data_IF_670598612969
#
_entry.id   IF_670598612969
#
_cell.length_a   1.000
_cell.length_b   1.000
_cell.length_c   1.000
_cell.angle_alpha   90.00
_cell.angle_beta   90.00
_cell.angle_gamma   90.00
#
_symmetry.space_group_name_H-M   'P 1'
#
loop_
_entity.id
_entity.type
_entity.pdbx_description
1 polymer ?
#
# COMPACT_ATOMS: atom_id res chain seq x y z
N UNK A 1 10.60 -75.52 15.02
CA UNK A 1 10.36 -74.64 15.70
C UNK A 1 11.29 -73.65 15.47
N UNK A 2 10.80 -72.60 14.98
CA UNK A 2 10.99 -71.07 15.44
C UNK A 2 10.65 -70.04 14.23
N UNK A 3 9.88 -69.16 14.26
CA UNK A 3 9.40 -68.18 13.71
C UNK A 3 10.09 -67.01 13.66
N UNK A 4 10.74 -65.86 13.42
CA UNK A 4 10.98 -64.96 13.03
C UNK A 4 9.53 -63.90 12.32
N UNK A 5 9.29 -62.82 13.41
CA UNK A 5 8.56 -61.73 13.69
C UNK A 5 8.23 -61.18 12.12
N UNK A 6 7.24 -60.67 11.69
CA UNK A 6 6.46 -59.37 11.43
C UNK A 6 6.85 -58.37 11.79
N UNK A 7 7.68 -57.75 10.12
CA UNK A 7 8.40 -56.52 9.94
C UNK A 7 6.74 -55.13 8.78
N UNK A 8 6.18 -54.86 9.74
CA UNK A 8 5.14 -53.72 9.12
C UNK A 8 6.68 -52.28 8.95
N UNK A 9 6.27 -52.23 7.66
CA UNK A 9 6.90 -50.91 7.59
C UNK A 9 5.75 -50.30 6.35
N UNK A 10 5.25 -49.78 6.59
CA UNK A 10 4.28 -48.90 5.77
C UNK A 10 4.89 -47.51 6.07
N UNK A 11 5.94 -46.85 5.11
CA UNK A 11 6.02 -45.59 5.05
C UNK A 11 6.19 -45.26 3.46
N UNK A 12 4.72 -44.88 3.00
CA UNK A 12 4.59 -43.71 1.76
C UNK A 12 5.22 -42.58 1.88
N UNK A 13 6.94 -42.28 1.67
CA UNK A 13 6.52 -40.80 1.65
C UNK A 13 6.35 -40.23 0.97
N UNK A 14 5.00 -39.32 0.81
CA UNK A 14 4.55 -38.42 0.42
C UNK A 14 5.67 -37.46 0.02
N UNK A 15 6.25 -37.74 -1.24
CA UNK A 15 6.93 -36.24 -2.21
C UNK A 15 5.57 -35.44 -2.24
N UNK A 16 5.61 -34.27 -1.54
CA UNK A 16 5.30 -33.12 -1.44
C UNK A 16 6.09 -32.55 -2.94
N UNK A 17 5.08 -33.07 -3.66
CA UNK A 17 5.24 -31.70 -5.01
C UNK A 17 5.29 -30.17 -4.88
N UNK A 18 6.67 -29.74 -5.02
CA UNK A 18 7.08 -28.53 -4.76
C UNK A 18 6.30 -28.21 -6.10
N UNK A 19 5.32 -27.98 -6.89
CA UNK A 19 5.13 -27.51 -7.85
C UNK A 19 5.37 -25.66 -7.53
N UNK A 20 5.42 -25.32 -8.86
CA UNK A 20 5.57 -23.66 -9.22
C UNK A 20 4.98 -23.24 -8.17
N UNK A 21 5.68 -22.22 -7.25
CA UNK A 21 4.89 -20.78 -6.49
C UNK A 21 4.37 -20.14 -7.82
N UNK A 22 2.94 -20.51 -7.59
CA UNK A 22 2.42 -19.59 -9.02
C UNK A 22 1.89 -18.31 -7.74
N UNK A 23 2.63 -17.33 -8.50
CA UNK A 23 2.87 -15.81 -8.02
C UNK A 23 1.35 -15.14 -7.91
N UNK A 24 1.01 -15.51 -6.76
CA UNK A 24 -0.41 -14.89 -5.94
C UNK A 24 -0.73 -13.56 -6.55
N UNK A 25 -1.63 -13.55 -6.96
CA UNK A 25 -2.14 -12.02 -7.40
C UNK A 25 -2.22 -11.05 -6.13
N UNK A 26 -2.27 -10.82 -5.16
CA UNK A 26 -2.27 -10.17 -4.00
C UNK A 26 -1.86 -9.85 -3.44
N UNK A 27 -1.44 -8.64 -2.85
CA UNK A 27 -0.74 -7.89 -1.76
C UNK A 27 -0.37 -8.49 -0.35
N UNK A 28 0.74 -8.32 0.17
CA UNK A 28 0.81 -8.80 1.28
C UNK A 28 0.11 -7.03 2.31
N UNK A 29 -0.75 -7.10 3.76
CA UNK A 29 -1.61 -6.36 4.20
C UNK A 29 -0.70 -5.35 4.82
N UNK A 30 0.94 -5.40 5.26
CA UNK A 30 1.77 -4.42 4.68
C UNK A 30 1.99 -3.48 4.03
N UNK A 31 1.96 -4.30 2.82
CA UNK A 31 1.80 -3.63 1.11
C UNK A 31 0.51 -2.63 0.88
N UNK A 32 -0.03 -3.22 1.44
CA UNK A 32 -1.31 -2.46 1.25
C UNK A 32 -1.56 -1.79 2.19
N UNK A 33 -1.25 -1.27 3.39
CA UNK A 33 -0.90 -0.30 4.32
C UNK A 33 -0.39 0.92 3.54
N UNK A 34 1.15 0.32 3.00
CA UNK A 34 2.13 0.94 2.23
C UNK A 34 1.20 1.69 1.15
N UNK A 35 0.10 1.42 0.50
CA UNK A 35 -0.39 1.64 -0.78
C UNK A 35 -1.61 2.63 -0.13
N UNK A 36 -1.94 2.05 0.77
CA UNK A 36 -3.02 3.75 1.09
C UNK A 36 -2.44 4.92 1.65
N UNK A 37 -1.30 4.01 1.93
CA UNK A 37 -0.65 5.44 2.30
C UNK A 37 0.18 6.30 1.27
N UNK A 38 0.57 5.91 0.23
CA UNK A 38 0.92 6.09 -0.91
C UNK A 38 -0.25 7.25 -1.48
N UNK A 39 -1.11 6.62 -1.76
CA UNK A 39 -2.18 6.57 -2.52
C UNK A 39 -2.96 8.19 -1.72
N UNK A 40 -3.07 7.87 -0.70
CA UNK A 40 -3.48 9.27 0.02
C UNK A 40 -2.96 10.24 0.10
N UNK A 41 -1.89 10.04 0.33
CA UNK A 41 -0.85 11.08 -0.18
C UNK A 41 -1.36 12.01 -1.99
N UNK A 42 -1.11 10.91 -2.54
CA UNK A 42 -1.79 11.53 -4.21
C UNK A 42 -2.88 12.27 -4.22
N UNK A 43 -3.96 11.54 -3.36
CA UNK A 43 -5.04 12.03 -3.30
C UNK A 43 -5.27 13.69 -2.75
N UNK A 44 -4.60 13.86 -1.54
CA UNK A 44 -4.42 15.53 -0.87
C UNK A 44 -3.73 15.86 -2.18
N UNK A 45 -2.80 15.61 -2.73
CA UNK A 45 -2.00 16.40 -3.61
C UNK A 45 -3.08 16.94 -4.54
N UNK A 46 -3.56 15.65 -5.63
CA UNK A 46 -4.02 15.97 -6.27
C UNK A 46 -5.17 17.07 -5.80
N UNK A 47 -6.15 17.07 -4.99
CA UNK A 47 -6.87 17.63 -4.69
C UNK A 47 -6.92 19.15 -3.93
N UNK A 48 -5.46 19.23 -3.55
CA UNK A 48 -5.12 20.66 -3.21
C UNK A 48 -4.61 21.77 -4.55
N UNK A 49 -4.42 21.01 -5.66
CA UNK A 49 -4.45 21.45 -7.31
C UNK A 49 -5.68 21.72 -7.42
N UNK A 50 -6.80 21.02 -7.28
CA UNK A 50 -7.77 21.03 -8.15
C UNK A 50 -8.88 22.19 -6.87
N UNK A 51 -8.45 22.32 -5.78
CA UNK A 51 -9.71 22.63 -5.01
C UNK A 51 -9.13 24.31 -5.02
N UNK A 52 -7.69 24.65 -5.55
CA UNK A 52 -7.09 25.95 -5.32
C UNK A 52 -8.22 26.45 -6.76
N UNK A 53 -8.58 25.86 -7.66
CA UNK A 53 -9.40 26.09 -8.38
C UNK A 53 -11.10 26.92 -8.43
N UNK A 54 -11.25 26.03 -7.42
CA UNK A 54 -12.90 26.34 -7.02
C UNK A 54 -12.83 27.25 -5.55
N UNK A 55 -11.90 27.78 -5.44
CA UNK A 55 -11.55 29.01 -4.12
C UNK A 55 -11.08 28.23 -2.69
N UNK A 56 -11.10 27.43 -2.26
CA UNK A 56 -10.80 26.39 -1.00
C UNK A 56 -8.86 25.81 -0.99
N UNK A 57 -8.05 26.40 -0.56
CA UNK A 57 -7.01 26.44 -0.71
C UNK A 57 -6.73 26.01 0.49
N UNK A 58 -6.03 24.67 0.78
CA UNK A 58 -5.63 23.91 1.94
C UNK A 58 -3.56 23.41 1.81
N UNK A 59 -3.31 24.08 0.90
CA UNK A 59 -1.76 23.93 0.74
C UNK A 59 -0.98 23.88 1.91
N UNK A 60 -1.48 24.86 2.69
CA UNK A 60 0.11 24.94 3.94
C UNK A 60 -0.21 23.69 4.43
N UNK A 61 -1.86 23.44 4.77
CA UNK A 61 -1.61 22.18 5.45
C UNK A 61 -1.55 20.74 5.10
N UNK A 62 -1.65 20.85 4.21
CA UNK A 62 -1.04 19.95 3.19
C UNK A 62 0.54 19.68 2.96
N UNK A 63 0.98 20.88 2.90
CA UNK A 63 2.62 20.64 3.21
C UNK A 63 3.21 20.56 4.65
N UNK A 64 2.45 20.86 5.60
CA UNK A 64 2.53 20.80 6.80
C UNK A 64 2.38 19.36 7.15
N UNK A 65 1.48 18.12 6.66
CA UNK A 65 1.13 17.01 6.53
C UNK A 65 2.53 16.16 6.09
N UNK A 66 3.20 16.43 4.66
CA UNK A 66 4.39 15.96 4.27
C UNK A 66 5.35 16.04 5.53
N UNK A 67 5.51 16.85 5.93
CA UNK A 67 6.55 17.45 7.41
C UNK A 67 6.15 16.51 8.47
N UNK A 68 5.29 17.05 9.32
CA UNK A 68 4.65 16.06 10.32
C UNK A 68 5.02 14.50 10.18
N UNK A 69 4.71 13.91 8.99
CA UNK A 69 4.67 12.71 8.49
C UNK A 69 5.56 12.27 7.46
N UNK A 70 6.93 12.81 7.53
CA UNK A 70 7.52 12.26 6.19
C UNK A 70 8.48 11.03 6.36
N UNK A 71 8.57 11.10 7.72
CA UNK A 71 9.17 9.36 7.31
C UNK A 71 8.36 8.63 7.51
N UNK A 72 6.63 8.24 7.66
CA UNK A 72 5.82 7.23 7.69
C UNK A 72 5.65 6.92 5.66
N UNK A 73 5.68 8.55 5.15
CA UNK A 73 5.75 8.49 3.63
C UNK A 73 7.10 7.75 3.29
N UNK A 74 8.04 8.26 3.29
CA UNK A 74 9.13 7.66 3.08
C UNK A 74 9.43 5.97 3.41
N UNK A 75 9.08 5.20 4.61
CA UNK A 75 8.73 4.42 4.78
C UNK A 75 7.81 2.91 4.24
N UNK A 76 6.44 3.99 3.36
CA UNK A 76 5.52 3.44 3.01
C UNK A 76 6.19 3.16 0.91
N UNK A 77 6.77 4.52 0.79
CA UNK A 77 7.53 4.67 -0.56
C UNK A 77 8.92 3.27 -0.71
N UNK A 78 9.65 2.92 0.64
CA UNK A 78 10.72 2.14 0.51
C UNK A 78 10.02 0.76 -0.15
N UNK A 79 8.86 0.45 1.01
CA UNK A 79 8.05 -0.67 1.10
C UNK A 79 7.49 -1.36 -0.11
N UNK A 80 6.94 -0.08 -0.25
CA UNK A 80 6.77 0.17 -2.10
C UNK A 80 7.51 -0.75 -3.00
N UNK A 81 8.74 0.59 -3.38
CA UNK A 81 9.96 -0.26 -4.35
C UNK A 81 10.49 -1.52 -4.31
N UNK A 82 10.40 -1.93 -2.87
CA UNK A 82 10.91 -3.36 -2.93
C UNK A 82 9.82 -4.32 -2.90
N UNK A 83 8.45 -4.12 -3.39
CA UNK A 83 7.66 -4.93 -3.12
C UNK A 83 7.69 -4.59 -4.94
N UNK A 84 8.46 -3.95 -5.98
CA UNK A 84 8.14 -4.24 -7.20
C UNK A 84 9.84 -4.71 -7.81
N UNK A 85 10.60 -4.79 -6.38
CA UNK A 85 12.16 -5.48 -6.67
C UNK A 85 12.29 -3.69 -7.33
N UNK A 86 12.67 -2.88 -6.73
CA UNK A 86 13.24 -1.81 -7.27
C UNK A 86 14.28 -0.81 -6.25
N UNK A 87 15.25 -1.25 -6.35
CA UNK A 87 16.30 -0.12 -5.55
C UNK A 87 16.18 0.99 -5.70
N UNK A 88 17.05 1.88 -4.77
CA UNK A 88 17.04 3.30 -4.65
C UNK A 88 17.11 4.04 -5.91
N UNK A 89 18.58 3.71 -6.55
CA UNK A 89 18.87 4.14 -8.29
C UNK A 89 17.92 3.65 -9.14
N UNK A 90 17.22 2.78 -8.96
CA UNK A 90 16.48 2.33 -10.63
C UNK A 90 14.83 2.54 -10.45
N UNK A 91 14.57 2.90 -11.83
CA UNK A 91 13.00 3.03 -11.67
C UNK A 91 12.45 1.53 -12.77
N UNK A 92 12.09 0.97 -11.96
CA UNK A 92 11.78 -0.22 -12.53
C UNK A 92 9.96 -0.18 -13.44
N UNK A 93 9.98 -0.34 -14.38
CA UNK A 93 8.69 0.00 -15.33
C UNK A 93 7.41 0.08 -14.90
N UNK A 94 7.31 -1.35 -13.58
CA UNK A 94 5.77 -1.46 -13.02
C UNK A 94 5.94 -0.42 -11.66
N UNK A 95 7.27 -0.08 -10.75
CA UNK A 95 6.99 0.78 -10.34
C UNK A 95 6.22 2.05 -10.53
N UNK A 96 6.95 2.89 -11.72
CA UNK A 96 6.06 3.63 -12.37
C UNK A 96 5.04 3.86 -13.20
N UNK A 97 5.23 2.69 -13.49
CA UNK A 97 3.53 2.38 -13.86
C UNK A 97 2.66 2.44 -13.06
N UNK A 98 2.92 1.95 -11.65
CA UNK A 98 1.70 1.94 -10.34
C UNK A 98 2.07 3.29 -10.09
N UNK A 99 2.73 4.39 -9.76
CA UNK A 99 2.59 6.00 -9.35
C UNK A 99 2.03 6.28 -10.84
N UNK A 100 2.08 6.33 -11.84
CA UNK A 100 1.38 7.25 -13.13
C UNK A 100 0.18 6.77 -12.91
N UNK A 101 -0.91 5.55 -12.58
CA UNK A 101 -1.84 4.52 -12.82
C UNK A 101 -2.61 5.81 -11.46
N UNK A 102 -1.58 5.70 -10.05
CA UNK A 102 -2.74 6.10 -9.38
C UNK A 102 -2.81 8.01 -9.35
N UNK A 103 -1.65 8.43 -9.84
CA UNK A 103 -1.69 9.99 -10.07
C UNK A 103 -2.84 10.15 -11.48
N UNK A 104 -2.86 8.89 -12.20
CA UNK A 104 -4.09 9.69 -13.19
C UNK A 104 -5.72 9.40 -12.18
N UNK A 105 -5.51 8.66 -11.65
CA UNK A 105 -6.68 7.48 -10.84
C UNK A 105 -7.52 8.97 -10.12
N UNK A 106 -6.48 9.85 -9.33
CA UNK A 106 -6.70 10.58 -8.61
C UNK A 106 -6.68 11.90 -9.00
N UNK A 107 -5.99 12.25 -9.99
CA UNK A 107 -6.13 13.36 -10.93
C UNK A 107 -7.06 13.69 -11.70
N UNK A 108 -8.00 13.35 -12.01
CA UNK A 108 -8.82 13.38 -13.53
C UNK A 108 -10.46 14.18 -12.35
N UNK A 109 -10.57 13.96 -11.09
CA UNK A 109 -12.16 14.28 -10.18
C UNK A 109 -11.97 14.90 -10.32
N UNK A 110 -13.96 15.91 -10.02
CA UNK A 110 -13.91 17.03 -9.98
C UNK A 110 -14.13 17.96 -8.41
N UNK A 111 -13.70 18.73 -8.72
CA UNK A 111 -13.47 19.68 -7.72
C UNK A 111 -15.03 19.93 -7.08
N UNK A 112 -15.08 20.16 -5.85
CA UNK A 112 -16.47 20.45 -4.97
C UNK A 112 -16.26 21.55 -3.83
N UNK A 113 -16.26 22.64 -3.36
CA UNK A 113 -16.25 23.59 -2.20
C UNK A 113 -16.47 22.65 -1.07
N UNK A 114 -17.75 21.17 -1.07
CA UNK A 114 -17.54 21.07 0.44
C UNK A 114 -16.46 19.96 0.59
N UNK A 115 -16.43 18.85 -0.34
CA UNK A 115 -15.57 18.32 -0.77
C UNK A 115 -13.95 18.98 -0.21
N UNK A 116 -13.46 19.85 -1.01
CA UNK A 116 -12.51 20.66 -0.30
C UNK A 116 -12.31 21.21 0.63
N UNK A 117 -13.60 22.07 1.67
CA UNK A 117 -13.36 21.93 2.99
C UNK A 117 -12.94 20.80 3.79
N UNK A 118 -14.18 19.66 3.77
CA UNK A 118 -13.46 18.15 4.25
C UNK A 118 -12.22 18.40 4.38
N UNK A 119 -11.49 18.02 3.01
CA UNK A 119 -10.19 17.41 3.00
C UNK A 119 -8.91 18.26 3.50
N UNK A 120 -9.30 19.89 3.61
CA UNK A 120 -8.82 20.73 3.82
C UNK A 120 -8.49 20.17 5.90
N UNK A 121 -9.59 20.21 6.02
CA UNK A 121 -10.04 19.52 7.99
C UNK A 121 -9.00 18.12 7.81
N UNK A 122 -8.95 17.61 7.58
CA UNK A 122 -8.72 16.27 7.10
C UNK A 122 -7.28 16.70 7.58
N UNK A 123 -6.44 17.04 6.28
CA UNK A 123 -5.03 17.83 6.20
C UNK A 123 -4.80 18.52 7.73
N UNK A 124 -5.18 19.71 8.15
CA UNK A 124 -4.99 19.99 8.84
C UNK A 124 -5.21 19.09 10.43
N UNK A 125 -6.09 18.15 10.67
CA UNK A 125 -5.84 17.49 11.30
C UNK A 125 -4.75 16.53 11.47
N UNK A 126 -4.63 15.98 10.23
CA UNK A 126 -3.12 15.15 10.02
C UNK A 126 -1.80 16.24 10.47
N UNK A 127 -1.73 17.30 9.99
CA UNK A 127 -0.90 18.17 10.76
C UNK A 127 -0.14 18.62 11.89
N UNK A 128 -1.86 18.61 12.52
CA UNK A 128 -1.88 18.81 14.33
C UNK A 128 -1.08 17.97 15.26
N UNK A 129 -0.57 16.42 14.30
CA UNK A 129 -0.12 15.34 14.83
C UNK A 129 0.73 14.55 14.25
N UNK A 130 1.89 15.70 14.50
CA UNK A 130 3.38 15.21 13.74
C UNK A 130 3.72 13.94 14.80
N UNK A 131 3.92 13.14 13.77
CA UNK A 131 5.06 11.40 13.96
C UNK A 131 3.73 10.35 14.53
N UNK A 132 2.22 10.95 14.69
CA UNK A 132 1.23 9.96 14.81
C UNK A 132 0.68 9.10 13.29
N UNK A 133 1.77 7.77 13.44
CA UNK A 133 1.73 6.90 12.19
C UNK A 133 0.09 6.35 12.18
N UNK A 134 -0.20 6.00 13.55
CA UNK A 134 -1.65 5.26 13.70
C UNK A 134 -2.61 6.04 13.44
N UNK A 135 -2.67 7.36 13.40
CA UNK A 135 -3.59 8.32 12.92
C UNK A 135 -3.66 8.38 11.76
N UNK A 136 -2.43 8.74 10.91
CA UNK A 136 -1.70 8.81 9.47
C UNK A 136 -2.75 7.16 9.12
N UNK A 137 -2.65 6.11 9.43
CA UNK A 137 -3.11 4.59 8.98
C UNK A 137 -4.18 4.71 9.03
N UNK A 138 -5.19 5.14 10.36
CA UNK A 138 -6.38 5.19 10.65
C UNK A 138 -6.87 6.07 9.53
N UNK A 139 -6.96 7.32 9.03
CA UNK A 139 -7.04 8.43 7.86
C UNK A 139 -7.16 7.27 6.52
N UNK A 140 -5.75 7.03 6.24
CA UNK A 140 -5.74 6.16 4.74
C UNK A 140 -6.73 5.35 4.92
N UNK A 141 -6.53 4.28 5.80
CA UNK A 141 -8.00 3.36 5.60
C UNK A 141 -9.06 3.66 5.36
N UNK A 142 -9.60 5.02 6.24
CA UNK A 142 -10.86 5.35 6.04
C UNK A 142 -11.05 5.82 4.51
N UNK A 143 -9.88 6.68 3.97
CA UNK A 143 -9.94 7.47 2.52
C UNK A 143 -9.93 6.58 1.44
N UNK A 144 -8.51 5.48 1.58
CA UNK A 144 -8.40 4.87 0.60
C UNK A 144 -8.59 3.36 0.99
N UNK A 145 -10.08 2.62 1.37
CA UNK A 145 -10.64 1.67 1.74
C UNK A 145 -9.77 0.93 1.06
N UNK A 146 -9.58 0.21 -0.69
CA UNK A 146 -9.06 -0.56 -1.47
C UNK A 146 -8.38 0.63 -2.65
N UNK A 147 -6.90 0.48 -2.39
CA UNK A 147 -6.26 0.97 -3.28
C UNK A 147 -6.37 0.53 -4.59
N UNK A 148 -6.20 1.44 -5.22
CA UNK A 148 -6.39 1.29 -7.08
C UNK A 148 -5.89 0.26 -7.70
N UNK A 149 -4.77 -0.04 -7.22
CA UNK A 149 -3.78 -1.24 -7.50
C UNK A 149 -2.95 -2.14 -6.53
N UNK A 150 -3.31 -3.16 -6.48
CA UNK A 150 -2.78 -4.08 -5.63
C UNK A 150 -4.24 -4.82 -5.26
N UNK A 151 -4.82 -6.04 -5.22
CA UNK A 151 -5.75 -6.97 -4.78
C UNK A 151 -4.98 -7.09 -3.32
N UNK A 152 -6.23 -7.26 -2.39
CA UNK A 152 -6.20 -8.00 -1.15
C UNK A 152 -5.86 -9.30 -1.13
N UNK A 153 -5.43 -10.08 -0.53
CA UNK A 153 -5.16 -11.66 -0.24
C UNK A 153 -6.51 -11.65 0.35
N UNK A 154 -7.30 -12.87 0.03
CA UNK A 154 -8.27 -14.15 0.81
C UNK A 154 -7.85 -14.78 1.59
N UNK A 155 -8.36 -15.61 2.47
CA UNK A 155 -8.25 -16.74 3.41
C UNK A 155 -7.61 -17.94 2.30
N UNK A 156 -6.89 -18.46 2.48
CA UNK A 156 -5.82 -19.11 1.43
C UNK A 156 -4.74 -18.79 0.74
N UNK A 157 -4.79 -17.64 0.49
CA UNK A 157 -3.59 -17.47 -0.63
C UNK A 157 -2.70 -17.03 -0.20
N UNK A 158 -1.29 -17.08 -0.79
CA UNK A 158 0.07 -17.00 -0.06
C UNK A 158 0.23 -15.52 -0.99
N UNK A 159 0.29 -14.21 -0.24
CA UNK A 159 0.45 -12.59 -0.67
C UNK A 159 1.97 -13.09 -1.23
N UNK A 160 2.12 -12.36 -1.98
CA UNK A 160 3.89 -11.89 -2.80
C UNK A 160 4.56 -10.97 -1.83
N UNK A 161 5.69 -11.90 -0.86
CA UNK A 161 6.21 -11.37 -0.23
C UNK A 161 7.11 -9.55 -0.86
N UNK A 162 7.46 -8.93 -0.13
CA UNK A 162 8.50 -7.67 -0.77
C UNK A 162 9.78 -8.06 -0.68
N UNK A 163 10.18 -8.34 -1.91
CA UNK A 163 11.21 -8.59 -2.77
C UNK A 163 12.16 -8.43 -1.59
N UNK A 164 13.06 -9.65 -0.80
CA UNK A 164 13.74 -9.48 0.13
C UNK A 164 15.10 -9.49 -0.36
N UNK A 165 15.68 -8.50 0.18
CA UNK A 165 17.44 -8.31 -0.12
C UNK A 165 18.08 -9.55 0.59
#
# INVERSE_FOLDING_TARGET
>A
MRRPAIRLAAALALLGLAGPALASPCWAPATMGAARISELNTLLMASNLRCKRVGVNFADSYEKVLVAHGAAFRAAEARLRAHFGVDHSDSADDYDSYVVSIANHYGGGRADPGTCAQLGTIAAALAAAPGNADLLATIAIQMIRDPHTGQRCSLGDKARPAAGR
#
